data_IF_852923474866
#
_entry.id   IF_852923474866
#
_cell.length_a   1.000
_cell.length_b   1.000
_cell.length_c   1.000
_cell.angle_alpha   90.00
_cell.angle_beta   90.00
_cell.angle_gamma   90.00
#
_symmetry.space_group_name_H-M   'P 1'
#
loop_
_entity.id
_entity.type
_entity.pdbx_description
1 polymer ?
#
# COMPACT_ATOMS: atom_id res chain seq x y z
N UNK A 1 6.26 -26.04 8.79
CA UNK A 1 6.24 -25.04 9.84
C UNK A 1 5.44 -23.93 9.24
N UNK A 2 4.25 -23.39 9.76
CA UNK A 2 2.90 -22.55 9.31
C UNK A 2 3.19 -21.48 9.51
N UNK A 3 3.42 -20.62 8.97
CA UNK A 3 3.88 -18.59 8.76
C UNK A 3 2.12 -17.56 8.77
N UNK A 4 1.85 -17.02 9.33
CA UNK A 4 1.14 -16.13 9.59
C UNK A 4 1.33 -15.09 9.57
N UNK A 5 1.35 -13.99 8.97
CA UNK A 5 1.33 -12.63 8.75
C UNK A 5 -0.23 -11.71 8.52
N UNK A 6 -0.35 -10.84 9.79
CA UNK A 6 -1.08 -10.35 9.87
C UNK A 6 -0.64 -9.07 10.05
N UNK A 7 -1.45 -8.15 8.87
CA UNK A 7 -0.98 -6.93 8.41
C UNK A 7 -2.13 -5.90 9.25
N UNK A 8 -1.79 -5.16 9.85
CA UNK A 8 -2.57 -3.89 10.64
C UNK A 8 -2.48 -2.82 9.79
N UNK A 9 -3.12 -2.49 8.12
CA UNK A 9 -3.17 -1.89 7.81
C UNK A 9 -3.78 -0.50 8.04
N UNK A 10 -2.92 1.40 8.13
CA UNK A 10 -3.21 2.46 8.57
C UNK A 10 -3.76 2.20 10.35
N UNK A 11 -3.02 1.48 10.91
CA UNK A 11 -3.48 1.74 12.40
C UNK A 11 -2.10 2.33 12.82
N UNK A 12 -1.07 2.98 12.36
CA UNK A 12 -0.33 4.15 13.15
C UNK A 12 -0.90 5.65 12.88
N UNK A 13 -0.73 6.34 13.70
CA UNK A 13 -1.27 7.53 13.97
C UNK A 13 -0.62 8.54 15.09
N UNK A 14 -0.82 9.42 14.99
CA UNK A 14 0.05 10.98 15.83
C UNK A 14 -1.11 10.77 16.99
N UNK A 15 -0.35 11.19 18.49
CA UNK A 15 -1.65 11.49 19.52
C UNK A 15 -2.30 12.28 19.02
N UNK A 16 -3.48 12.17 19.47
CA UNK A 16 -4.61 13.13 19.58
C UNK A 16 -4.79 13.86 20.79
N UNK A 17 -5.45 15.08 20.85
CA UNK A 17 -4.99 15.97 22.11
C UNK A 17 -6.70 15.48 22.79
N UNK A 18 -7.58 14.93 21.83
CA UNK A 18 -8.95 14.83 22.66
C UNK A 18 -8.85 14.03 23.14
N UNK A 19 -8.02 12.75 22.67
CA UNK A 19 -7.92 11.44 23.36
C UNK A 19 -7.12 11.33 24.71
N UNK A 20 -6.49 12.21 25.29
CA UNK A 20 -5.55 13.00 26.20
C UNK A 20 -3.91 12.64 25.58
N UNK A 21 -3.47 13.02 24.44
CA UNK A 21 -2.46 13.21 23.97
C UNK A 21 -2.00 11.14 23.54
N UNK A 22 -2.94 10.28 23.45
CA UNK A 22 -2.69 8.92 23.19
C UNK A 22 -2.89 8.89 21.65
N UNK A 23 -2.35 7.72 20.96
CA UNK A 23 -2.90 7.41 19.78
C UNK A 23 -4.10 6.58 19.52
N UNK A 24 -4.28 6.34 18.41
CA UNK A 24 -5.97 5.38 18.37
C UNK A 24 -5.98 4.79 18.87
N UNK A 25 -4.65 3.78 18.38
CA UNK A 25 -4.63 2.32 18.64
C UNK A 25 -3.74 2.35 20.19
N UNK A 26 -3.58 3.67 21.16
CA UNK A 26 -3.54 3.25 22.62
C UNK A 26 -4.70 3.46 23.26
N UNK A 27 -5.84 4.37 22.39
CA UNK A 27 -7.42 4.28 22.46
C UNK A 27 -8.02 3.52 23.37
N UNK A 28 -8.19 2.54 21.66
CA UNK A 28 -8.65 1.47 21.24
C UNK A 28 -8.63 0.28 22.06
N UNK A 29 -9.54 -0.63 22.82
CA UNK A 29 -9.53 -1.70 23.28
C UNK A 29 -9.11 -2.84 22.59
N UNK A 30 -7.83 -2.79 22.73
CA UNK A 30 -7.52 -4.21 21.34
C UNK A 30 -6.56 -5.28 22.75
N UNK A 31 -7.48 -5.97 23.22
CA UNK A 31 -6.90 -7.05 24.52
C UNK A 31 -6.00 -8.52 24.22
N UNK A 32 -6.36 -9.04 22.60
CA UNK A 32 -5.95 -9.84 21.68
C UNK A 32 -4.53 -9.27 21.33
N UNK A 33 -4.33 -8.44 20.54
CA UNK A 33 -3.05 -7.82 20.51
C UNK A 33 -1.94 -7.45 21.03
N UNK A 34 -2.83 -6.98 22.65
CA UNK A 34 -2.05 -6.54 23.87
C UNK A 34 -1.33 -7.76 24.42
N UNK A 35 -2.28 -8.93 24.16
CA UNK A 35 -1.56 -10.22 24.98
C UNK A 35 -0.41 -10.83 23.82
N UNK A 36 -0.68 -10.87 22.53
CA UNK A 36 0.67 -10.88 21.50
C UNK A 36 1.77 -10.23 21.53
N UNK A 37 1.41 -8.97 21.56
CA UNK A 37 2.25 -7.98 22.42
C UNK A 37 3.32 -8.30 23.43
N UNK A 38 2.52 -8.91 24.46
CA UNK A 38 3.27 -9.25 25.58
C UNK A 38 3.75 -10.64 25.79
N UNK A 39 3.19 -11.42 25.14
CA UNK A 39 3.82 -12.59 25.03
C UNK A 39 5.16 -13.10 23.80
N UNK A 40 4.43 -11.85 22.98
CA UNK A 40 5.66 -12.17 21.80
C UNK A 40 7.46 -11.14 21.85
N UNK A 41 7.36 -11.16 20.78
CA UNK A 41 8.57 -10.05 20.42
C UNK A 41 8.26 -9.12 19.81
N UNK A 42 8.14 -7.93 20.25
CA UNK A 42 8.08 -6.55 19.48
C UNK A 42 9.40 -5.84 19.15
N UNK A 43 9.13 -4.73 18.13
CA UNK A 43 10.15 -4.49 17.09
C UNK A 43 9.62 -3.42 16.34
N UNK A 44 10.99 -2.88 15.77
CA UNK A 44 10.35 -1.70 14.80
C UNK A 44 10.38 -2.37 13.46
N UNK A 45 10.19 -1.92 11.98
CA UNK A 45 10.36 -2.63 10.82
C UNK A 45 10.36 -1.29 9.94
N UNK A 46 11.34 -0.97 9.14
CA UNK A 46 11.38 0.27 8.21
C UNK A 46 10.84 -0.30 6.90
N UNK A 47 9.44 -0.44 6.56
CA UNK A 47 8.59 -0.78 5.42
C UNK A 47 8.96 0.13 4.17
N UNK A 48 9.54 1.44 4.28
CA UNK A 48 9.83 2.28 3.40
C UNK A 48 10.97 2.44 3.33
N UNK A 49 12.57 1.92 2.90
CA UNK A 49 13.81 1.88 2.86
C UNK A 49 13.54 3.35 2.22
N UNK A 50 14.77 4.14 2.60
CA UNK A 50 15.42 5.66 1.72
C UNK A 50 15.41 5.13 0.59
N UNK A 51 15.17 6.42 -0.18
CA UNK A 51 14.88 6.07 -1.88
C UNK A 51 13.92 5.73 -2.48
N UNK A 52 12.97 5.16 -1.42
CA UNK A 52 11.77 4.41 -2.05
C UNK A 52 10.14 5.16 -2.01
N UNK A 53 9.45 5.67 -2.90
CA UNK A 53 8.10 6.59 -2.79
C UNK A 53 6.81 5.37 -1.46
N UNK A 54 6.54 6.57 -0.49
CA UNK A 54 5.80 5.25 -0.04
C UNK A 54 4.57 4.58 -0.95
N UNK A 55 4.44 3.27 -0.49
CA UNK A 55 3.45 2.72 -1.30
C UNK A 55 2.92 1.08 -0.72
N UNK A 56 1.70 0.55 -0.72
CA UNK A 56 1.62 -0.60 0.02
C UNK A 56 2.60 -1.41 -1.09
N UNK A 57 3.31 -1.25 -2.39
CA UNK A 57 3.68 -2.19 -3.00
C UNK A 57 5.10 -2.42 -2.46
N UNK A 58 5.64 -1.37 -1.98
CA UNK A 58 7.05 -1.27 -1.17
C UNK A 58 7.17 -1.53 -0.28
N UNK A 59 6.22 -1.28 1.11
CA UNK A 59 6.15 -1.83 2.24
C UNK A 59 5.91 -3.44 2.32
N UNK A 60 5.13 -3.94 1.48
CA UNK A 60 4.47 -5.06 1.38
C UNK A 60 5.90 -5.95 0.67
N UNK A 61 6.35 -5.76 -0.04
CA UNK A 61 7.78 -5.87 -0.19
C UNK A 61 8.66 -6.19 0.16
N UNK A 62 8.95 -5.05 1.07
CA UNK A 62 10.22 -5.00 2.19
C UNK A 62 9.44 -5.85 3.63
N UNK A 63 8.13 -6.04 3.79
CA UNK A 63 7.65 -6.61 5.00
C UNK A 63 7.78 -8.39 4.32
N UNK A 64 7.38 -8.66 3.42
CA UNK A 64 8.26 -9.82 3.39
C UNK A 64 9.80 -10.57 3.23
N UNK A 65 10.62 -9.34 3.19
CA UNK A 65 11.96 -9.50 3.17
C UNK A 65 12.43 -9.77 2.43
N UNK A 66 11.85 -9.05 1.12
CA UNK A 66 12.49 -9.00 -0.16
C UNK A 66 13.25 -7.68 -0.24
N UNK A 67 14.42 -7.69 -0.79
CA UNK A 67 15.50 -6.54 -1.04
C UNK A 67 15.26 -5.67 -2.49
N UNK A 68 14.25 -4.55 -2.08
CA UNK A 68 13.86 -3.13 -2.64
C UNK A 68 15.04 -3.00 -3.90
N UNK A 69 16.16 -2.96 -3.87
CA UNK A 69 17.00 -2.53 -4.82
C UNK A 69 17.21 -3.38 -5.73
N UNK A 70 16.73 -4.74 -5.67
CA UNK A 70 17.00 -5.84 -6.67
C UNK A 70 15.68 -6.27 -7.26
N UNK A 71 14.69 -6.33 -6.59
CA UNK A 71 13.28 -6.63 -7.01
C UNK A 71 12.40 -5.55 -7.36
N UNK A 72 12.35 -4.80 -7.28
CA UNK A 72 11.89 -3.16 -7.32
C UNK A 72 11.69 -2.91 -8.32
N UNK A 73 10.69 -2.96 -9.36
CA UNK A 73 10.83 -2.32 -10.62
C UNK A 73 9.34 -1.53 -11.42
N UNK A 74 9.03 -1.32 -10.00
CA UNK A 74 7.52 -0.33 -10.26
C UNK A 74 6.27 -0.83 -9.65
N UNK A 75 5.37 -0.28 -9.92
CA UNK A 75 3.87 -0.66 -9.52
C UNK A 75 3.43 -1.71 -11.03
N UNK A 76 3.70 -1.42 -12.34
CA UNK A 76 3.16 -1.58 -13.38
C UNK A 76 3.48 -3.13 -13.55
N UNK A 77 4.66 -3.83 -13.49
CA UNK A 77 5.03 -5.00 -13.50
C UNK A 77 3.76 -5.75 -12.07
N UNK A 78 4.20 -5.34 -11.26
CA UNK A 78 3.14 -6.06 -10.20
C UNK A 78 1.33 -6.34 -10.16
N UNK A 79 1.30 -5.13 -10.93
CA UNK A 79 -0.32 -5.12 -11.20
C UNK A 79 -0.43 -5.92 -12.75
N UNK A 80 0.51 -5.65 -13.59
CA UNK A 80 0.37 -7.04 -14.60
C UNK A 80 0.61 -8.28 -14.09
N UNK A 81 1.58 -8.74 -13.15
CA UNK A 81 1.54 -10.31 -13.01
C UNK A 81 0.48 -10.34 -12.42
N UNK A 82 -0.45 -9.54 -11.42
CA UNK A 82 -1.56 -9.51 -10.31
C UNK A 82 -3.05 -10.04 -11.14
N UNK A 83 -2.88 -9.58 -12.84
CA UNK A 83 -4.02 -10.28 -13.52
C UNK A 83 -3.69 -11.47 -14.27
N UNK A 84 -2.39 -11.54 -14.09
CA UNK A 84 -1.75 -13.14 -15.20
C UNK A 84 -1.13 -12.70 -16.26
N UNK A 85 -0.57 -11.71 -16.84
CA UNK A 85 -0.11 -11.49 -17.54
C UNK A 85 1.50 -11.80 -17.42
N UNK A 86 1.95 -12.95 -18.59
CA UNK A 86 3.55 -12.79 -17.95
C UNK A 86 4.54 -11.91 -18.96
N UNK A 87 5.13 -11.06 -18.50
CA UNK A 87 5.79 -10.11 -18.91
C UNK A 87 7.09 -10.80 -19.67
N UNK A 88 7.59 -10.54 -20.79
CA UNK A 88 9.18 -10.74 -21.48
C UNK A 88 10.04 -10.11 -20.59
N UNK A 89 11.21 -10.29 -21.14
CA UNK A 89 12.29 -9.41 -20.98
C UNK A 89 12.16 -7.90 -21.41
N UNK A 90 11.65 -7.97 -22.44
CA UNK A 90 11.43 -6.40 -23.53
C UNK A 90 10.17 -6.17 -22.71
N UNK A 91 9.96 -6.17 -22.18
CA UNK A 91 7.52 -5.62 -22.08
C UNK A 91 8.17 -4.82 -20.72
N UNK A 92 7.33 -3.37 -21.02
CA UNK A 92 7.43 -2.51 -20.39
C UNK A 92 5.76 -2.04 -19.74
N UNK A 93 5.46 -2.21 -18.62
CA UNK A 93 4.47 -2.40 -18.11
C UNK A 93 4.54 -1.16 -17.44
N UNK A 94 3.67 -0.08 -17.81
CA UNK A 94 3.32 1.07 -17.64
C UNK A 94 1.70 1.03 -16.24
N UNK A 95 1.41 2.30 -15.28
CA UNK A 95 0.63 2.18 -15.06
C UNK A 95 -0.26 3.25 -15.40
N UNK A 96 -1.85 3.19 -15.58
CA UNK A 96 -2.44 4.38 -16.53
C UNK A 96 -3.51 4.61 -15.36
N UNK A 97 -3.71 6.55 -15.12
CA UNK A 97 -4.84 6.31 -14.06
C UNK A 97 -5.90 7.42 -15.09
N UNK A 98 -6.98 7.27 -15.50
CA UNK A 98 -7.90 8.51 -15.72
C UNK A 98 -7.48 9.60 -14.55
N UNK A 99 -7.95 10.54 -15.00
CA UNK A 99 -7.73 12.12 -14.31
C UNK A 99 -8.94 12.90 -14.36
N UNK A 100 -9.60 13.31 -14.12
CA UNK A 100 -10.03 14.59 -14.69
C UNK A 100 -10.19 15.91 -14.46
N UNK A 101 -9.67 16.48 -15.74
CA UNK A 101 -9.41 18.13 -15.63
C UNK A 101 -11.05 18.97 -16.22
N UNK A 102 -10.80 20.30 -15.59
CA UNK A 102 -11.82 21.08 -16.05
C UNK A 102 -10.57 22.33 -15.87
N UNK A 103 -10.78 23.19 -16.71
CA UNK A 103 -10.28 24.56 -16.92
C UNK A 103 -8.72 24.88 -16.77
N UNK A 104 -7.71 23.21 -17.44
CA UNK A 104 -6.56 23.08 -17.57
C UNK A 104 -6.11 22.47 -16.27
N UNK A 105 -6.82 22.62 -15.68
CA UNK A 105 -6.54 22.33 -14.31
C UNK A 105 -7.29 20.36 -13.73
N UNK A 106 -6.08 19.75 -12.98
CA UNK A 106 -6.77 18.24 -12.44
C UNK A 106 -7.52 18.61 -11.37
N UNK A 107 -8.82 18.24 -11.29
CA UNK A 107 -9.85 18.33 -10.62
C UNK A 107 -9.61 16.98 -9.93
N UNK A 108 -9.47 16.00 -10.32
CA UNK A 108 -9.23 14.68 -9.53
C UNK A 108 -8.31 13.91 -10.42
N UNK A 109 -7.86 13.15 -9.91
CA UNK A 109 -6.41 12.33 -10.22
C UNK A 109 -6.92 10.50 -10.35
N UNK A 110 -8.58 10.45 -9.78
CA UNK A 110 -9.02 9.10 -9.96
C UNK A 110 -9.72 9.08 -11.10
N UNK A 111 -10.43 9.84 -11.77
CA UNK A 111 -11.44 10.23 -12.65
C UNK A 111 -12.78 10.40 -12.14
N UNK A 112 -12.68 10.67 -10.61
CA UNK A 112 -14.29 11.10 -10.13
C UNK A 112 -14.48 9.95 -9.91
N UNK A 113 -14.23 8.62 -9.49
CA UNK A 113 -14.58 7.41 -8.75
C UNK A 113 -15.36 6.66 -10.06
N UNK A 114 -14.57 7.37 -11.46
CA UNK A 114 -15.47 6.22 -12.53
C UNK A 114 -15.98 4.47 -12.23
N UNK A 115 -16.59 3.89 -12.64
CA UNK A 115 -17.08 2.79 -12.89
C UNK A 115 -16.14 1.72 -13.62
N UNK A 116 -15.87 0.83 -13.64
CA UNK A 116 -15.43 0.16 -14.15
C UNK A 116 -16.09 -0.33 -15.83
N UNK A 117 -17.48 0.00 -15.57
CA UNK A 117 -18.05 0.15 -17.28
C UNK A 117 -18.07 1.21 -18.49
N UNK A 118 -17.28 2.29 -17.26
CA UNK A 118 -17.76 3.78 -18.09
C UNK A 118 -16.21 3.73 -18.32
N UNK A 119 -15.43 3.55 -17.80
CA UNK A 119 -13.87 2.85 -17.54
C UNK A 119 -13.41 1.95 -18.93
N UNK A 120 -14.30 1.14 -19.23
CA UNK A 120 -14.25 0.12 -20.57
C UNK A 120 -14.65 0.95 -21.65
N UNK A 121 -15.30 1.99 -21.60
CA UNK A 121 -15.38 2.76 -22.84
C UNK A 121 -14.17 3.49 -23.02
N UNK A 122 -13.75 4.13 -22.32
CA UNK A 122 -12.76 4.80 -22.40
C UNK A 122 -11.73 4.44 -22.64
N UNK A 123 -11.27 3.41 -22.28
CA UNK A 123 -10.07 2.54 -22.95
C UNK A 123 -9.75 1.79 -24.21
N UNK A 124 -10.81 1.97 -25.02
CA UNK A 124 -11.22 1.33 -25.88
C UNK A 124 -10.78 2.63 -27.49
#
# INVERSE_FOLDING_TARGET
>A
MKHIIILGDGMADHPVQRLGGKTLLQYAQTPYMDLLAKQGKTGRLITVPNGFYPGSEVANTAILGYDLNQVYEGRGPLEAASIGYQMAPEDMAMRCNFIYLADGKIITHNGGNLQTKDGDVLVK
#
